data_IF_537523129649
#
_entry.id   IF_537523129649
#
_cell.length_a   1.000
_cell.length_b   1.000
_cell.length_c   1.000
_cell.angle_alpha   90.00
_cell.angle_beta   90.00
_cell.angle_gamma   90.00
#
_symmetry.space_group_name_H-M   'P 1'
#
loop_
_entity.id
_entity.type
_entity.pdbx_description
1 polymer ?
#
# COMPACT_ATOMS: atom_id res chain seq x y z
N UNK A 1 8.05 -11.46 -13.19
CA UNK A 1 7.45 -10.01 -13.26
C UNK A 1 7.96 -9.46 -15.46
N UNK A 2 7.34 -8.53 -15.38
CA UNK A 2 7.12 -7.54 -16.62
C UNK A 2 8.78 -7.35 -16.34
N UNK A 3 9.52 -6.77 -17.20
CA UNK A 3 11.13 -6.24 -16.81
C UNK A 3 10.66 -4.45 -17.21
N UNK A 4 9.80 -4.16 -16.22
CA UNK A 4 9.36 -1.92 -16.15
C UNK A 4 9.93 -1.96 -14.84
N UNK A 5 9.90 -0.82 -14.44
CA UNK A 5 10.06 -0.34 -13.34
C UNK A 5 8.89 -0.21 -12.25
N UNK A 6 9.59 -0.49 -11.08
CA UNK A 6 8.69 -0.70 -10.26
C UNK A 6 8.61 0.04 -9.07
N UNK A 7 7.78 0.72 -8.41
CA UNK A 7 7.98 1.10 -7.25
C UNK A 7 7.58 1.04 -6.22
N UNK A 8 7.78 0.81 -4.40
CA UNK A 8 7.18 0.00 -3.71
C UNK A 8 6.59 1.43 -3.00
N UNK A 9 5.22 1.03 -2.38
CA UNK A 9 4.90 1.81 -1.78
C UNK A 9 4.17 1.35 -0.85
N UNK A 10 4.22 1.94 0.73
CA UNK A 10 3.33 1.78 2.03
C UNK A 10 2.39 2.60 2.19
N UNK A 11 1.17 2.19 2.40
CA UNK A 11 -0.29 2.67 2.87
C UNK A 11 -0.61 2.28 3.98
N UNK A 12 -0.69 3.13 5.25
CA UNK A 12 -0.57 3.22 6.40
C UNK A 12 -1.58 3.38 7.14
N UNK A 13 -2.70 3.43 8.19
CA UNK A 13 -3.45 3.68 8.94
C UNK A 13 -3.71 4.08 10.28
N UNK A 14 -4.19 5.47 10.85
CA UNK A 14 -4.19 5.98 11.95
C UNK A 14 -3.93 4.70 13.11
N UNK A 15 -3.62 4.94 14.32
CA UNK A 15 -3.56 4.12 15.62
C UNK A 15 -5.08 3.94 16.27
N UNK A 16 -5.79 4.57 15.53
CA UNK A 16 -7.50 4.75 16.28
C UNK A 16 -7.90 3.73 15.25
N UNK A 17 -7.62 3.38 13.92
CA UNK A 17 -8.97 2.80 13.33
C UNK A 17 -8.28 0.97 13.34
N UNK A 18 -7.32 0.92 13.83
CA UNK A 18 -6.92 -0.90 13.37
C UNK A 18 -7.53 -1.55 14.76
N UNK A 19 -8.23 -0.99 15.58
CA UNK A 19 -8.68 -1.40 16.12
C UNK A 19 -10.30 -2.53 15.21
N UNK A 20 -10.61 -1.80 14.27
CA UNK A 20 -11.59 -2.44 13.40
C UNK A 20 -10.92 -3.14 12.48
N UNK A 21 -10.12 -3.43 12.42
CA UNK A 21 -9.04 -4.42 11.63
C UNK A 21 -8.67 -5.90 12.32
N UNK A 22 -8.62 -5.55 13.60
CA UNK A 22 -8.41 -6.11 14.79
C UNK A 22 -9.55 -6.93 14.94
N UNK A 23 -10.44 -6.85 14.58
CA UNK A 23 -11.95 -7.36 15.37
C UNK A 23 -12.49 -7.95 13.70
N UNK A 24 -12.82 -7.23 12.78
CA UNK A 24 -13.25 -7.34 11.40
C UNK A 24 -11.98 -7.70 10.23
N UNK A 25 -11.39 -8.68 10.21
CA UNK A 25 -9.81 -9.33 9.63
C UNK A 25 -10.41 -9.22 8.52
N UNK A 26 -11.37 -9.39 7.69
CA UNK A 26 -11.60 -9.51 6.19
C UNK A 26 -11.52 -8.34 5.65
N UNK A 27 -11.35 -7.22 6.50
CA UNK A 27 -11.37 -5.67 6.55
C UNK A 27 -9.49 -5.15 5.60
N UNK A 28 -8.97 -6.23 6.44
CA UNK A 28 -7.63 -6.64 5.55
C UNK A 28 -7.27 -6.34 4.20
N UNK A 29 -8.12 -7.36 3.31
CA UNK A 29 -8.35 -7.11 2.34
C UNK A 29 -9.01 -6.00 1.25
N UNK A 30 -9.64 -5.60 1.91
CA UNK A 30 -10.38 -4.78 1.48
C UNK A 30 -9.32 -3.43 1.67
N UNK A 31 -8.81 -3.07 3.11
CA UNK A 31 -7.44 -2.44 2.73
C UNK A 31 -6.59 -2.32 1.68
N UNK A 32 -6.52 -3.63 1.39
CA UNK A 32 -5.05 -3.74 0.12
C UNK A 32 -5.96 -3.15 -0.93
N UNK A 33 -7.47 -3.61 -1.51
CA UNK A 33 -8.30 -3.08 -2.79
C UNK A 33 -7.98 -1.70 -2.70
N UNK A 34 -8.16 -1.19 -1.46
CA UNK A 34 -7.76 0.35 -1.18
C UNK A 34 -6.83 1.17 -1.84
N UNK A 35 -6.33 0.39 -1.33
CA UNK A 35 -4.34 1.06 -1.64
C UNK A 35 -4.56 0.36 -3.34
N UNK A 36 -4.73 -0.44 -4.09
CA UNK A 36 -4.29 -0.59 -5.07
C UNK A 36 -5.47 -0.05 -6.31
N UNK A 37 -6.71 0.52 -5.60
CA UNK A 37 -7.87 1.29 -6.19
C UNK A 37 -7.20 2.94 -6.09
N UNK A 38 -6.03 3.32 -5.43
CA UNK A 38 -5.84 4.86 -4.99
C UNK A 38 -4.82 4.55 -6.10
N UNK A 39 -3.69 3.69 -6.16
CA UNK A 39 -3.16 3.88 -7.38
C UNK A 39 -3.46 4.15 -8.89
N UNK A 40 -4.54 2.88 -8.79
CA UNK A 40 -5.22 2.74 -10.20
C UNK A 40 -5.58 4.32 -10.69
N UNK A 41 -6.49 4.85 -9.78
CA UNK A 41 -7.42 5.91 -10.22
C UNK A 41 -6.25 7.25 -10.39
N UNK A 42 -4.89 7.32 -9.40
CA UNK A 42 -4.12 8.59 -9.51
C UNK A 42 -3.62 8.37 -11.10
N UNK A 43 -3.10 7.06 -11.77
CA UNK A 43 -2.69 6.44 -13.02
C UNK A 43 -3.27 6.56 -13.93
N UNK A 44 -4.84 6.56 -13.95
CA UNK A 44 -5.55 6.44 -15.14
C UNK A 44 -5.95 8.06 -15.20
N UNK A 45 -6.31 8.73 -14.38
CA UNK A 45 -6.51 10.12 -14.11
C UNK A 45 -5.42 11.03 -14.95
N UNK A 46 -4.06 10.52 -14.53
CA UNK A 46 -2.77 11.10 -15.50
C UNK A 46 -2.33 10.94 -16.60
N UNK A 47 -3.11 9.56 -17.20
CA UNK A 47 -3.04 8.84 -17.90
C UNK A 47 -4.11 9.50 -19.26
N UNK A 48 -4.76 9.52 -18.80
CA UNK A 48 -6.53 10.13 -19.99
C UNK A 48 -6.89 8.97 -20.84
N UNK A 49 -6.32 7.29 -20.34
CA UNK A 49 -6.70 6.42 -21.00
C UNK A 49 -7.02 4.95 -19.72
N UNK A 50 -8.57 5.10 -20.26
CA UNK A 50 -9.68 4.78 -19.17
C UNK A 50 -9.80 2.87 -18.96
N UNK A 51 -8.83 2.66 -19.93
CA UNK A 51 -8.31 0.67 -19.92
C UNK A 51 -7.25 0.75 -19.60
N UNK A 52 -6.54 2.04 -19.05
CA UNK A 52 -5.45 1.39 -18.24
C UNK A 52 -5.09 0.73 -16.87
N UNK A 53 -3.91 -0.22 -17.17
CA UNK A 53 -3.94 -1.04 -16.01
C UNK A 53 -2.43 -1.31 -15.32
N UNK A 54 -2.30 -0.41 -14.17
CA UNK A 54 -1.16 -0.69 -13.12
C UNK A 54 -0.75 -2.06 -12.84
N UNK A 55 -0.09 -1.97 -12.79
CA UNK A 55 -0.02 -3.73 -12.12
C UNK A 55 0.81 -3.75 -10.70
N UNK A 56 0.15 -4.46 -9.73
CA UNK A 56 0.60 -4.41 -8.30
C UNK A 56 0.48 -5.61 -7.65
N UNK A 57 1.77 -6.18 -6.87
CA UNK A 57 1.28 -6.94 -5.64
C UNK A 57 1.59 -6.13 -4.47
N UNK A 58 0.64 -7.05 -4.08
CA UNK A 58 0.37 -6.28 -2.26
C UNK A 58 0.87 -6.90 -1.68
N UNK A 59 1.56 -6.80 -0.07
CA UNK A 59 1.74 -7.55 1.02
C UNK A 59 0.78 -6.86 2.39
N UNK A 60 -0.17 -7.12 2.89
CA UNK A 60 -0.52 -7.07 3.68
C UNK A 60 0.01 -7.40 4.95
N UNK A 61 0.92 -6.36 5.88
CA UNK A 61 1.68 -6.71 7.23
C UNK A 61 0.46 -6.18 8.19
N UNK A 62 0.23 -7.14 9.33
CA UNK A 62 -0.35 -6.69 10.44
C UNK A 62 0.50 -6.29 11.49
N UNK A 63 1.88 -6.33 11.69
CA UNK A 63 2.45 -6.28 12.91
C UNK A 63 3.38 -4.96 12.41
N UNK A 64 3.50 -4.37 13.86
CA UNK A 64 4.74 -2.94 13.65
C UNK A 64 5.91 -3.33 14.71
N UNK A 65 6.49 -2.92 15.16
CA UNK A 65 8.02 -3.09 16.41
C UNK A 65 6.91 -3.91 17.58
N UNK A 66 7.90 -4.33 18.19
CA UNK A 66 7.26 -5.61 19.60
C UNK A 66 6.02 -6.29 18.83
N UNK A 67 5.71 -7.01 17.96
CA UNK A 67 4.90 -7.79 17.59
C UNK A 67 3.55 -6.73 17.50
N UNK A 68 3.42 -5.42 17.83
CA UNK A 68 1.93 -4.75 18.04
C UNK A 68 1.45 -4.85 16.67
N UNK A 69 -0.04 -5.06 16.93
CA UNK A 69 -0.72 -4.78 16.13
C UNK A 69 -1.16 -3.73 15.04
N UNK A 70 -0.94 -3.62 13.83
CA UNK A 70 -0.30 -2.32 13.23
C UNK A 70 -0.73 -2.70 11.08
N UNK A 71 -2.01 -2.62 11.11
CA UNK A 71 -2.14 -3.47 9.87
C UNK A 71 -1.60 -1.94 8.99
N UNK A 72 -1.22 -2.06 7.92
CA UNK A 72 -0.45 -1.46 6.92
C UNK A 72 -0.35 -2.41 5.53
N UNK A 73 -0.22 -1.88 4.40
CA UNK A 73 0.17 -2.88 3.08
C UNK A 73 1.25 -2.11 2.70
N UNK A 74 1.92 -2.78 2.44
CA UNK A 74 3.19 -3.05 1.19
C UNK A 74 3.13 -3.14 -0.33
N UNK A 75 3.52 -2.92 -1.26
CA UNK A 75 2.99 -2.48 -2.34
C UNK A 75 3.92 -2.91 -3.44
N UNK A 76 3.90 -3.25 -4.08
CA UNK A 76 5.23 -3.29 -5.10
C UNK A 76 4.47 -2.75 -6.61
N UNK A 77 4.84 -2.02 -6.97
CA UNK A 77 3.63 -1.25 -8.40
C UNK A 77 4.09 -0.98 -9.13
N UNK A 78 4.10 -1.46 -10.72
CA UNK A 78 4.60 -1.11 -11.57
C UNK A 78 4.70 0.48 -11.80
N UNK A 79 5.76 1.48 -12.38
CA UNK A 79 5.86 2.63 -12.49
C UNK A 79 5.50 2.81 -14.12
N UNK A 80 3.74 3.19 -14.29
CA UNK A 80 2.88 2.72 -15.35
C UNK A 80 2.20 1.68 -15.47
N UNK A 81 1.59 1.67 -16.60
CA UNK A 81 0.35 0.55 -16.73
C UNK A 81 0.37 -0.01 -18.24
N UNK A 82 -0.65 -0.73 -18.74
CA UNK A 82 -0.47 -0.56 -19.97
C UNK A 82 -2.12 -0.44 -20.27
N UNK A 83 -1.71 0.05 -21.61
CA UNK A 83 -3.33 0.34 -22.36
C UNK A 83 -4.34 -1.14 -22.99
N UNK A 84 -5.00 -0.68 -23.36
CA UNK A 84 -6.18 -1.48 -23.86
C UNK A 84 -5.39 -2.07 -24.82
N UNK A 85 -4.06 -1.43 -25.77
CA UNK A 85 -3.67 -2.16 -27.02
C UNK A 85 -2.49 -3.14 -26.21
N UNK A 86 -2.48 -3.03 -25.00
CA UNK A 86 -1.07 -3.77 -24.85
C UNK A 86 0.09 -2.47 -24.69
N UNK A 87 -0.04 -1.74 -25.18
CA UNK A 87 1.09 -0.68 -25.07
C UNK A 87 0.92 -0.22 -23.56
N UNK A 88 2.86 -0.47 -23.39
CA UNK A 88 2.95 0.29 -22.07
C UNK A 88 3.25 1.55 -22.39
N UNK A 89 2.55 2.53 -20.80
CA UNK A 89 2.97 3.73 -20.77
C UNK A 89 3.65 4.05 -19.44
N UNK A 90 4.47 4.87 -19.54
CA UNK A 90 5.21 4.57 -18.53
C UNK A 90 4.48 6.16 -17.77
N UNK A 91 4.52 5.98 -16.13
CA UNK A 91 4.24 7.63 -15.64
C UNK A 91 5.32 7.39 -14.25
N UNK A 92 6.42 8.03 -14.51
CA UNK A 92 7.16 8.08 -13.60
C UNK A 92 7.15 8.93 -12.18
N UNK A 93 6.36 9.01 -12.04
CA UNK A 93 5.38 10.11 -10.85
C UNK A 93 3.99 9.96 -10.52
N UNK A 94 4.26 9.78 -9.48
CA UNK A 94 2.27 9.89 -8.78
C UNK A 94 3.07 10.26 -7.63
N UNK A 95 1.99 11.78 -7.20
CA UNK A 95 2.28 12.64 -5.71
C UNK A 95 1.82 11.73 -4.64
N UNK A 96 2.37 11.84 -3.55
CA UNK A 96 2.47 11.15 -2.38
C UNK A 96 1.19 11.41 -1.37
N UNK A 97 0.89 13.09 -1.61
CA UNK A 97 -0.06 13.74 -0.38
C UNK A 97 -1.47 13.63 -1.55
N UNK A 98 -1.52 13.29 -2.67
CA UNK A 98 -2.55 13.25 -3.54
C UNK A 98 -3.25 11.64 -3.11
N UNK A 99 -1.94 11.01 -3.34
CA UNK A 99 -2.62 9.44 -2.50
C UNK A 99 -2.98 8.90 -1.32
N UNK A 100 -2.30 9.70 -0.58
CA UNK A 100 -2.79 9.75 1.36
C UNK A 100 -4.11 9.99 1.14
N UNK A 101 -4.34 11.45 0.67
CA UNK A 101 -5.85 11.86 0.70
C UNK A 101 -6.80 11.10 -0.15
N UNK A 102 -6.38 10.65 -0.96
CA UNK A 102 -7.49 9.50 -1.72
C UNK A 102 -7.52 8.28 -0.79
N UNK A 103 -6.38 7.65 -0.39
CA UNK A 103 -6.19 6.52 0.06
C UNK A 103 -7.50 6.51 1.45
N UNK A 104 -7.12 7.79 2.23
CA UNK A 104 -7.65 8.40 3.44
C UNK A 104 -9.28 8.50 2.83
N UNK A 105 -9.59 9.06 2.37
CA UNK A 105 -11.06 8.94 1.68
C UNK A 105 -11.89 7.34 1.45
N UNK A 106 -10.79 6.30 0.80
CA UNK A 106 -11.40 5.24 0.53
C UNK A 106 -11.73 4.60 1.80
N UNK A 107 -10.43 4.29 2.66
CA UNK A 107 -10.61 3.51 3.83
C UNK A 107 -11.81 4.40 4.97
N UNK A 108 -11.79 6.02 4.80
CA UNK A 108 -12.90 6.30 5.70
C UNK A 108 -14.44 6.10 5.21
N UNK A 109 -14.74 5.58 3.49
CA UNK A 109 -15.90 5.16 3.35
C UNK A 109 -15.83 4.12 3.05
N UNK A 110 -14.97 3.00 3.10
CA UNK A 110 -15.24 1.62 3.70
C UNK A 110 -15.65 1.40 5.19
N UNK A 111 -14.96 1.77 6.14
CA UNK A 111 -15.55 2.25 7.79
C UNK A 111 -17.52 2.39 7.53
N UNK A 112 -17.34 3.32 6.65
CA UNK A 112 -18.58 4.16 7.31
C UNK A 112 -19.54 3.34 6.96
N UNK A 113 -19.78 2.58 5.36
CA UNK A 113 -20.37 1.71 4.87
C UNK A 113 -20.52 0.50 5.38
N UNK A 114 -20.11 -0.20 6.33
CA UNK A 114 -19.62 -1.35 7.00
C UNK A 114 -19.91 -1.17 8.55
N UNK A 115 -20.58 0.35 8.97
CA UNK A 115 -21.69 0.89 9.80
C UNK A 115 -20.56 0.91 10.88
N UNK A 116 -19.02 1.01 11.00
CA UNK A 116 -18.40 0.69 12.18
C UNK A 116 -17.43 2.17 12.53
N UNK A 117 -18.03 3.05 11.57
CA UNK A 117 -17.17 4.25 11.73
C UNK A 117 -18.67 5.55 11.46
N UNK A 118 -19.06 6.33 12.32
CA UNK A 118 -19.64 7.34 12.22
C UNK A 118 -19.58 8.15 11.66
N UNK A 119 -20.32 9.39 11.14
CA UNK A 119 -20.20 10.10 10.36
C UNK A 119 -18.96 11.58 11.55
N UNK A 120 -19.85 11.80 12.51
CA UNK A 120 -19.34 12.72 13.54
C UNK A 120 -17.79 12.29 13.81
N UNK A 121 -17.24 11.14 14.05
CA UNK A 121 -15.95 11.09 14.11
C UNK A 121 -15.25 10.54 12.77
N UNK A 122 -15.59 10.12 11.75
CA UNK A 122 -14.94 11.07 10.68
C UNK A 122 -14.36 12.18 10.22
N UNK A 123 -15.52 12.91 10.55
CA UNK A 123 -15.28 14.60 10.80
C UNK A 123 -14.39 15.49 11.64
N UNK A 124 -14.20 14.46 12.98
CA UNK A 124 -13.30 14.68 13.84
C UNK A 124 -11.95 14.39 13.60
N UNK A 125 -11.63 13.08 12.32
CA UNK A 125 -10.45 12.38 11.95
C UNK A 125 -9.99 13.52 10.86
N UNK A 126 -10.72 14.39 10.43
CA UNK A 126 -10.49 14.94 9.09
C UNK A 126 -10.15 16.45 9.61
N UNK A 127 -10.98 16.80 10.48
CA UNK A 127 -10.12 17.80 11.61
C UNK A 127 -9.06 17.85 11.67
N UNK A 128 -8.16 16.75 12.04
CA UNK A 128 -6.81 17.14 12.57
C UNK A 128 -5.78 17.02 11.49
N UNK A 129 -4.77 18.09 11.82
CA UNK A 129 -3.96 18.46 11.16
C UNK A 129 -3.11 17.23 10.58
N UNK A 130 -2.63 16.82 11.32
CA UNK A 130 -2.09 15.01 11.16
C UNK A 130 -3.03 14.24 11.15
N UNK A 131 -3.17 13.67 9.69
CA UNK A 131 -4.85 12.60 9.76
C UNK A 131 -4.03 11.46 10.53
N UNK A 132 -2.78 10.76 10.30
CA UNK A 132 -2.60 9.52 11.16
C UNK A 132 -2.01 8.32 9.77
N UNK A 133 -3.16 8.94 8.66
CA UNK A 133 -3.06 8.41 7.57
C UNK A 133 -1.09 8.74 6.91
N UNK A 134 -0.48 8.14 6.19
CA UNK A 134 0.60 7.92 5.27
C UNK A 134 0.99 7.14 4.36
N UNK A 135 0.72 7.62 3.42
CA UNK A 135 1.52 7.08 1.89
C UNK A 135 2.97 7.37 1.35
N UNK A 136 3.55 6.66 1.16
CA UNK A 136 4.72 6.33 0.80
C UNK A 136 5.38 5.73 -0.12
N UNK A 137 5.80 6.65 -1.61
CA UNK A 137 6.25 5.46 -2.76
C UNK A 137 7.84 5.86 -3.46
N UNK A 138 8.82 6.45 -2.46
CA UNK A 138 9.93 6.62 -2.80
C UNK A 138 10.95 6.05 -2.97
N UNK A 139 10.76 4.54 -2.94
CA UNK A 139 11.50 3.48 -2.94
C UNK A 139 11.31 2.76 -4.33
N UNK A 140 12.68 2.98 -5.44
CA UNK A 140 12.13 2.66 -6.98
C UNK A 140 13.48 1.24 -7.01
N UNK A 141 12.54 0.18 -8.05
CA UNK A 141 13.91 -0.73 -8.14
C UNK A 141 13.65 -0.69 -9.34
N UNK A 142 15.22 -0.66 -10.29
CA UNK A 142 15.41 -0.59 -11.53
C UNK A 142 14.92 -2.10 -12.63
N UNK A 143 14.73 -1.80 -13.55
CA UNK A 143 14.04 -3.50 -14.52
C UNK A 143 14.86 -3.92 -14.85
N UNK A 144 16.42 -3.89 -14.16
CA UNK A 144 17.40 -4.63 -14.52
C UNK A 144 18.18 -5.37 -13.60
N UNK A 145 17.92 -4.19 -12.41
CA UNK A 145 18.39 -5.04 -11.14
C UNK A 145 17.96 -6.22 -10.18
N UNK A 146 18.00 -7.46 -10.21
CA UNK A 146 17.35 -8.57 -9.86
C UNK A 146 17.54 -8.09 -8.35
N UNK A 147 18.94 -7.88 -7.54
CA UNK A 147 19.31 -7.78 -6.66
C UNK A 147 18.47 -6.90 -5.22
N UNK A 148 18.23 -5.53 -6.22
CA UNK A 148 17.82 -4.90 -5.70
C UNK A 148 15.98 -5.26 -5.20
N UNK A 149 15.36 -5.51 -6.33
CA UNK A 149 14.11 -6.45 -6.53
C UNK A 149 13.92 -7.45 -5.49
N UNK A 150 15.06 -8.14 -5.50
CA UNK A 150 14.61 -9.64 -4.31
C UNK A 150 14.72 -9.14 -2.79
N UNK A 151 15.75 -8.16 -2.57
CA UNK A 151 15.66 -7.82 -1.44
C UNK A 151 14.54 -6.31 -0.59
N UNK A 152 13.68 -6.41 -1.54
CA UNK A 152 12.80 -5.59 -1.63
C UNK A 152 11.62 -6.38 -1.37
N UNK A 153 11.38 -7.48 -1.91
CA UNK A 153 10.51 -8.77 -1.71
C UNK A 153 10.94 -9.45 -0.64
N UNK A 154 11.97 -9.77 -0.11
CA UNK A 154 12.07 -10.00 1.05
C UNK A 154 11.82 -9.43 2.26
N UNK A 155 11.63 -7.82 2.34
CA UNK A 155 11.66 -6.95 3.14
C UNK A 155 10.16 -6.71 3.20
N UNK A 156 9.52 -6.85 2.36
CA UNK A 156 8.19 -7.14 2.40
C UNK A 156 7.60 -8.20 2.82
N UNK A 157 7.86 -9.23 2.63
CA UNK A 157 7.69 -10.69 3.06
C UNK A 157 8.40 -10.64 4.60
N UNK A 158 9.01 -10.50 4.92
CA UNK A 158 9.49 -10.34 6.76
C UNK A 158 8.75 -10.82 7.81
N UNK A 159 8.89 -11.60 8.63
CA UNK A 159 8.42 -11.89 9.73
C UNK A 159 7.90 -10.88 10.46
N UNK A 160 6.77 -11.15 11.73
CA UNK A 160 6.75 -10.24 12.34
C UNK A 160 7.91 -9.93 13.50
N UNK A 161 8.46 -11.23 13.77
CA UNK A 161 9.48 -10.95 14.86
C UNK A 161 10.50 -12.00 14.15
N UNK A 162 12.37 -10.97 14.55
CA UNK A 162 13.16 -11.70 14.49
C UNK A 162 13.57 -12.34 15.56
N UNK A 163 14.08 -13.60 15.46
CA UNK A 163 14.52 -14.31 16.61
C UNK A 163 16.28 -13.92 17.01
N UNK A 164 16.58 -13.16 16.17
CA UNK A 164 18.02 -12.89 16.96
C UNK A 164 17.67 -11.61 17.29
N UNK A 165 16.26 -10.75 17.13
CA UNK A 165 16.21 -9.54 18.88
C UNK A 165 15.44 -10.17 19.80
N UNK A 166 14.95 -11.52 19.77
CA UNK A 166 14.51 -11.90 21.29
C UNK A 166 15.15 -12.63 22.09
N UNK A 167 15.36 -12.00 23.19
CA UNK A 167 15.91 -12.64 24.10
C UNK A 167 14.86 -13.03 25.47
N UNK A 168 15.17 -14.75 25.60
CA UNK A 168 13.82 -15.24 26.83
C UNK A 168 15.28 -15.66 27.67
N UNK A 169 15.03 -15.54 28.96
CA UNK A 169 15.68 -15.96 29.96
C UNK A 169 14.56 -17.25 30.89
N UNK A 170 14.95 -18.68 30.65
CA UNK A 170 14.12 -19.66 31.26
C UNK A 170 14.06 -18.99 33.01
N UNK A 171 12.47 -19.37 33.08
CA UNK A 171 12.43 -18.58 34.65
C UNK A 171 12.22 -17.11 34.79
N UNK A 172 12.35 -16.76 33.86
CA UNK A 172 11.70 -15.68 33.61
C UNK A 172 10.53 -14.97 33.05
N UNK A 173 9.91 -14.43 33.35
CA UNK A 173 8.26 -14.43 32.82
C UNK A 173 8.26 -12.98 31.97
N UNK A 174 9.53 -12.54 31.52
CA UNK A 174 9.73 -11.50 29.96
C UNK A 174 10.07 -12.05 29.16
N UNK A 175 9.79 -11.52 28.04
CA UNK A 175 10.39 -11.33 27.03
C UNK A 175 11.12 -10.03 26.50
N UNK A 176 12.12 -9.83 25.90
CA UNK A 176 13.18 -8.62 26.04
C UNK A 176 12.89 -8.75 24.47
N UNK A 177 12.98 -7.57 23.73
CA UNK A 177 12.72 -7.47 22.29
C UNK A 177 13.58 -6.01 22.00
N UNK A 178 14.49 -6.34 21.22
CA UNK A 178 15.44 -5.18 20.90
C UNK A 178 15.25 -5.19 19.57
N UNK A 179 14.96 -3.17 19.81
CA UNK A 179 14.72 -2.87 18.25
C UNK A 179 15.47 -2.95 17.23
N UNK A 180 15.15 -2.30 15.94
CA UNK A 180 16.10 -2.69 14.81
C UNK A 180 16.71 -1.19 15.04
N UNK A 181 18.27 -0.89 14.66
CA UNK A 181 18.72 0.32 14.88
C UNK A 181 18.19 0.96 13.52
N UNK A 182 18.22 2.06 13.26
CA UNK A 182 17.87 3.28 12.58
C UNK A 182 18.14 3.07 11.02
N UNK A 183 17.55 3.27 10.04
CA UNK A 183 18.13 3.17 8.61
C UNK A 183 18.80 4.53 8.85
N UNK A 184 19.35 5.40 9.34
CA UNK A 184 19.98 6.85 9.36
C UNK A 184 21.31 6.48 10.65
N UNK A 185 21.04 5.59 11.13
CA UNK A 185 22.66 5.21 12.02
C UNK A 185 21.94 5.59 13.38
N UNK A 186 20.72 5.83 13.63
CA UNK A 186 20.55 6.14 15.01
C UNK A 186 20.62 5.38 15.75
N UNK A 187 21.01 4.85 17.18
CA UNK A 187 21.23 3.67 18.13
C UNK A 187 19.54 3.21 18.13
N UNK A 188 19.64 2.34 18.54
CA UNK A 188 18.56 1.46 18.69
C UNK A 188 17.69 1.75 20.12
N UNK A 189 15.96 2.49 19.90
CA UNK A 189 15.07 2.78 20.89
C UNK A 189 15.54 1.18 21.73
N UNK A 190 15.14 1.89 23.40
CA UNK A 190 15.07 1.17 24.33
C UNK A 190 14.73 -0.44 24.39
N UNK A 191 15.41 -1.38 24.69
CA UNK A 191 14.68 -2.77 24.42
C UNK A 191 13.35 -2.86 25.18
N UNK A 192 12.17 -3.41 24.93
CA UNK A 192 10.84 -3.44 25.06
C UNK A 192 10.94 -4.63 26.14
N UNK A 193 10.62 -4.53 27.26
CA UNK A 193 10.28 -5.74 28.03
C UNK A 193 8.84 -6.06 28.28
N UNK A 194 8.37 -7.31 28.09
CA UNK A 194 6.84 -7.70 27.96
C UNK A 194 6.85 -8.82 28.58
N UNK A 195 5.75 -8.60 28.94
CA UNK A 195 5.57 -9.85 29.64
C UNK A 195 5.47 -10.98 28.63
N UNK A 196 5.50 -12.34 29.39
CA UNK A 196 6.05 -13.63 27.98
C UNK A 196 4.08 -14.06 27.55
N UNK A 197 3.26 -13.80 28.32
CA UNK A 197 1.72 -14.33 27.78
C UNK A 197 1.58 -13.34 27.16
N UNK A 198 1.17 -11.91 27.24
CA UNK A 198 1.17 -10.91 26.32
C UNK A 198 1.66 -10.66 24.76
N UNK A 199 3.41 -11.42 25.09
CA UNK A 199 4.26 -11.72 23.76
C UNK A 199 3.57 -12.21 23.24
N UNK A 200 3.35 -13.58 23.81
CA UNK A 200 2.68 -14.76 22.87
C UNK A 200 1.39 -14.23 21.99
N UNK A 201 0.61 -13.41 23.03
CA UNK A 201 -1.19 -12.96 22.54
C UNK A 201 -0.38 -12.05 21.28
N UNK A 202 0.24 -10.98 21.53
CA UNK A 202 0.74 -10.18 20.54
C UNK A 202 1.25 -10.92 19.23
N UNK A 203 1.86 -12.17 19.28
CA UNK A 203 2.09 -13.18 17.65
C UNK A 203 1.40 -13.50 17.66
N UNK A 204 0.45 -14.19 18.23
CA UNK A 204 -0.98 -14.97 18.06
C UNK A 204 -1.81 -13.98 17.03
N UNK A 205 -1.96 -13.02 17.47
CA UNK A 205 -2.46 -11.95 16.50
C UNK A 205 -2.38 -11.84 15.22
N UNK A 206 -1.09 -12.03 14.88
CA UNK A 206 -0.81 -11.69 13.24
C UNK A 206 -0.49 -12.84 12.56
N UNK A 207 -1.22 -14.34 13.29
CA UNK A 207 -1.36 -15.41 12.24
C UNK A 207 -2.95 -14.94 11.85
N UNK A 208 -2.64 -15.31 10.19
CA UNK A 208 -3.99 -14.86 9.22
C UNK A 208 -4.75 -15.95 9.58
N UNK A 209 -6.35 -15.80 9.30
CA UNK A 209 -7.30 -16.89 9.19
C UNK A 209 -7.29 -17.82 8.19
N UNK A 210 -7.31 -18.64 8.84
CA UNK A 210 -7.20 -20.00 7.33
C UNK A 210 -8.08 -19.66 6.13
N UNK A 211 -7.52 -19.72 5.33
CA UNK A 211 -8.05 -19.08 3.66
C UNK A 211 -7.57 -17.75 3.33
N UNK A 212 -7.05 -16.99 4.27
CA UNK A 212 -7.02 -15.12 3.77
C UNK A 212 -5.40 -15.55 3.33
N UNK A 213 -5.50 -14.70 1.90
CA UNK A 213 -4.49 -14.76 1.39
C UNK A 213 -3.71 -13.44 1.76
N UNK A 214 -2.23 -13.08 2.18
CA UNK A 214 -1.75 -11.88 2.31
C UNK A 214 -1.16 -11.23 1.25
N UNK A 215 -0.59 -11.79 0.53
CA UNK A 215 -0.40 -11.40 -0.77
C UNK A 215 -1.43 -11.79 -1.87
N UNK A 216 -1.34 -10.38 -2.38
CA UNK A 216 -2.75 -10.10 -3.66
C UNK A 216 -2.25 -9.65 -4.48
N UNK A 217 -2.53 -9.69 -5.73
CA UNK A 217 -2.19 -9.37 -7.02
C UNK A 217 -3.61 -8.73 -7.97
N UNK A 218 -3.04 -7.49 -8.26
CA UNK A 218 -3.81 -6.67 -9.04
C UNK A 218 -3.34 -5.90 -10.58
N UNK A 219 -4.68 -5.66 -11.21
CA UNK A 219 -4.44 -4.81 -12.77
C UNK A 219 -4.13 -6.39 -13.50
N UNK A 220 -2.74 -5.45 -14.30
CA UNK A 220 -1.91 -6.65 -14.88
C UNK A 220 -1.27 -7.97 -14.57
N UNK A 221 -0.96 -7.57 -12.77
CA UNK A 221 -0.52 -8.68 -12.57
C UNK A 221 -1.66 -9.52 -11.92
N UNK A 222 -3.08 -9.31 -12.10
CA UNK A 222 -3.99 -10.50 -11.31
C UNK A 222 -3.82 -11.88 -12.41
N UNK A 223 -4.01 -12.99 -11.68
CA UNK A 223 -4.09 -14.30 -12.09
C UNK A 223 -5.13 -13.78 -13.82
N UNK A 224 -6.38 -13.24 -13.57
CA UNK A 224 -7.18 -13.33 -14.70
C UNK A 224 -6.70 -12.74 -16.04
N UNK A 225 -5.93 -11.71 -15.50
CA UNK A 225 -4.65 -10.54 -16.82
C UNK A 225 -4.00 -11.81 -17.17
N UNK A 226 -3.16 -12.49 -16.07
CA UNK A 226 -2.23 -13.17 -16.92
C UNK A 226 -2.92 -14.58 -17.99
N UNK A 227 -3.87 -15.21 -17.33
CA UNK A 227 -4.43 -16.22 -17.95
C UNK A 227 -5.11 -15.94 -19.49
N UNK A 228 -5.01 -14.02 -19.92
CA UNK A 228 -5.34 -13.36 -21.16
C UNK A 228 -4.11 -13.57 -21.70
N UNK A 229 -3.09 -13.18 -21.34
CA UNK A 229 -1.98 -13.05 -21.80
C UNK A 229 -1.18 -14.50 -22.28
N UNK A 230 -1.55 -14.99 -21.59
CA UNK A 230 -0.72 -17.13 -22.44
C UNK A 230 -1.47 -17.20 -23.30
N UNK A 231 -3.09 -16.70 -24.08
CA UNK A 231 -3.45 -17.21 -25.09
C UNK A 231 -2.48 -16.45 -26.31
N UNK A 232 -2.51 -17.42 -27.32
CA UNK A 232 -1.58 -16.50 -28.27
C UNK A 232 -2.61 -15.53 -29.32
N UNK A 233 -2.17 -14.03 -28.71
CA UNK A 233 -2.78 -13.06 -29.41
C UNK A 233 -1.91 -13.17 -31.09
N UNK A 234 -2.59 -12.86 -32.22
CA UNK A 234 -2.16 -12.77 -33.55
C UNK A 234 -0.83 -11.39 -33.41
N UNK A 235 0.30 -11.64 -33.51
CA UNK A 235 1.60 -10.87 -34.11
C UNK A 235 1.02 -9.01 -34.48
N UNK A 236 0.78 -8.50 -33.13
CA UNK A 236 0.92 -7.56 -33.22
C UNK A 236 2.03 -6.94 -33.39
N UNK A 237 2.53 -5.84 -34.26
CA UNK A 237 4.06 -5.06 -34.82
C UNK A 237 4.27 -4.79 -32.94
N UNK A 238 5.67 -4.71 -32.32
CA UNK A 238 5.87 -4.23 -31.86
C UNK A 238 6.23 -2.96 -31.72
N UNK A 239 5.64 -2.21 -31.28
CA UNK A 239 5.39 -0.54 -30.93
C UNK A 239 6.02 0.43 -30.08
N UNK A 240 7.31 0.75 -30.42
CA UNK A 240 8.84 1.28 -29.96
C UNK A 240 7.77 1.49 -28.34
N UNK A 241 8.01 1.22 -26.87
CA UNK A 241 8.41 2.15 -25.94
C UNK A 241 8.08 3.32 -25.46
N UNK A 242 6.99 4.01 -25.59
CA UNK A 242 6.86 5.23 -25.21
C UNK A 242 8.18 5.74 -23.79
N UNK A 243 8.61 6.32 -24.28
CA UNK A 243 9.68 7.17 -23.39
C UNK A 243 8.89 7.88 -22.50
N UNK A 244 9.27 8.16 -20.79
CA UNK A 244 8.81 8.77 -19.95
C UNK A 244 9.32 10.35 -20.61
N UNK A 245 8.39 11.41 -20.61
CA UNK A 245 8.22 12.91 -20.64
C UNK A 245 9.56 13.63 -19.98
N UNK A 246 10.76 14.04 -20.52
CA UNK A 246 12.12 14.54 -19.58
C UNK A 246 11.69 15.64 -18.63
N UNK A 247 10.29 16.08 -18.61
CA UNK A 247 9.95 17.23 -17.76
C UNK A 247 9.36 16.39 -16.53
N UNK A 248 9.50 14.82 -16.72
CA UNK A 248 8.70 13.84 -15.50
C UNK A 248 10.56 14.08 -14.27
N UNK A 249 11.20 14.55 -14.78
CA UNK A 249 12.70 14.46 -13.84
C UNK A 249 12.34 15.72 -13.11
N UNK A 250 12.09 17.06 -13.30
CA UNK A 250 11.69 17.80 -12.91
C UNK A 250 10.62 18.29 -11.75
N UNK A 251 11.13 18.27 -10.48
CA UNK A 251 10.33 18.16 -9.14
C UNK A 251 8.81 19.09 -9.09
N UNK A 252 9.47 20.25 -9.51
CA UNK A 252 8.30 21.34 -9.79
C UNK A 252 8.20 21.85 -10.79
N UNK A 253 8.52 20.58 -12.24
CA UNK A 253 8.43 21.20 -13.18
C UNK A 253 6.42 21.31 -13.92
N UNK A 254 6.71 22.38 -15.03
CA UNK A 254 4.82 21.98 -15.42
C UNK A 254 4.10 20.95 -15.49
N UNK A 255 4.31 19.56 -16.05
CA UNK A 255 4.40 18.24 -15.94
C UNK A 255 3.34 17.76 -14.32
N UNK A 256 4.43 17.90 -13.81
CA UNK A 256 4.07 17.63 -11.81
C UNK A 256 2.83 18.58 -11.80
N UNK A 257 3.22 19.39 -11.75
CA UNK A 257 1.91 20.36 -11.40
C UNK A 257 0.58 20.28 -12.28
N UNK A 258 1.00 20.24 -13.05
CA UNK A 258 -0.44 19.65 -13.86
C UNK A 258 -1.13 18.25 -13.28
N UNK A 259 -0.18 17.52 -13.59
CA UNK A 259 -1.00 16.16 -12.98
C UNK A 259 -1.43 16.73 -11.17
N UNK A 260 -0.45 17.22 -10.56
CA UNK A 260 -1.02 17.66 -8.96
C UNK A 260 -2.56 18.34 -8.84
N UNK A 261 -2.54 18.97 -10.27
CA UNK A 261 -4.19 19.61 -10.23
C UNK A 261 -5.24 18.97 -10.77
N UNK A 262 -4.77 17.78 -11.51
CA UNK A 262 -5.99 16.57 -11.82
C UNK A 262 -5.92 16.10 -10.86
N UNK A 263 -5.10 15.72 -9.90
CA UNK A 263 -4.96 14.74 -8.83
C UNK A 263 -5.86 15.37 -7.33
N UNK A 264 -5.51 16.36 -7.43
CA UNK A 264 -7.11 17.27 -6.79
C UNK A 264 -8.11 17.50 -6.99
N UNK A 265 -8.66 17.41 -8.05
CA UNK A 265 -9.89 17.23 -9.12
C UNK A 265 -10.73 15.48 -8.27
N UNK A 266 -9.33 14.62 -8.28
CA UNK A 266 -10.23 13.15 -8.09
C UNK A 266 -10.41 13.13 -6.62
N UNK A 267 -9.74 14.00 -6.25
CA UNK A 267 -10.33 14.17 -4.35
C UNK A 267 -11.63 14.69 -4.43
N UNK A 268 -12.59 13.18 -3.88
CA UNK A 268 -13.85 13.91 -3.35
C UNK A 268 -14.00 14.97 -1.81
N UNK A 269 -15.32 15.62 -2.07
CA UNK A 269 -15.23 16.35 -1.04
C UNK A 269 -15.70 15.66 0.11
N UNK A 270 -15.63 16.17 1.37
CA UNK A 270 -15.65 15.47 3.04
C UNK A 270 -16.64 14.87 3.14
N UNK A 271 -16.89 13.56 3.15
CA UNK A 271 -17.59 12.52 3.47
C UNK A 271 -18.83 13.12 3.64
N UNK A 272 -19.18 14.22 4.95
CA UNK A 272 -20.04 14.96 5.15
C UNK A 272 -21.15 15.51 4.33
N UNK A 273 -20.33 16.51 3.27
CA UNK A 273 -21.11 16.58 2.22
C UNK A 273 -22.11 15.29 0.92
N UNK A 274 -21.55 14.32 1.04
CA UNK A 274 -22.14 12.85 0.22
C UNK A 274 -23.01 12.40 0.92
N UNK A 275 -24.41 12.05 -0.09
CA UNK A 275 -25.72 11.35 0.58
C UNK A 275 -25.10 9.73 0.75
N UNK A 276 -25.86 9.19 2.01
CA UNK A 276 -25.68 7.93 1.95
C UNK A 276 -26.80 7.21 0.82
N UNK A 277 -25.61 6.62 -0.28
CA UNK A 277 -26.34 5.64 -1.16
C UNK A 277 -27.17 4.55 -0.45
N UNK A 278 -28.60 4.92 -0.95
CA UNK A 278 -29.20 3.82 -0.23
C UNK A 278 -28.97 2.56 -0.82
N UNK A 279 -28.79 1.54 0.04
CA UNK A 279 -28.45 -0.07 -0.43
C UNK A 279 -29.97 -0.30 -1.05
N UNK A 280 -29.98 -0.96 -2.41
CA UNK A 280 -30.58 -1.75 -3.16
C UNK A 280 -30.56 -2.84 -2.71
#
# INVERSE_FOLDING_TARGET
MEQVGHAQWVFTIPKMLRIYFLHHRELLGALSLAAYETVKELMVSAVEEKRFRPGMVSVVQTFGEGAKFHPHVHALCSRGGWAASGEWIPLPYVDEGAAEKLFRHKVLALLRRRGLLSQERIDLLTSWRRSGFSVHNRVFVHPRDPREFEALVRYMMRPPVSLSRLHFTPGSHEVVCVPKAGHDGSEPTEAERIDAMEFVARVLVQIPDPKRHLVRYYGAYSNASRGKRKKPAAPAEPSAPREAPEEAATPDGPYRAALRRRWAELIPPPLSAQPLATPA
#
